data_IF_217083545615
#
_entry.id   IF_217083545615
#
_cell.length_a   1.000
_cell.length_b   1.000
_cell.length_c   1.000
_cell.angle_alpha   90.00
_cell.angle_beta   90.00
_cell.angle_gamma   90.00
#
_symmetry.space_group_name_H-M   'P 1'
#
loop_
_entity.id
_entity.type
_entity.pdbx_description
1 polymer ?
#
# COMPACT_ATOMS: atom_id res chain seq x y z
N UNK A 1 -16.51 7.03 -24.33
CA UNK A 1 -15.32 6.62 -23.49
C UNK A 1 -14.89 4.92 -23.40
N UNK A 2 -14.05 3.74 -24.02
CA UNK A 2 -13.80 2.57 -23.63
C UNK A 2 -13.20 2.52 -22.13
N UNK A 3 -13.81 1.92 -21.06
CA UNK A 3 -13.27 1.87 -19.89
C UNK A 3 -11.75 0.99 -20.04
N UNK A 4 -10.54 1.37 -19.39
CA UNK A 4 -9.59 0.70 -19.81
C UNK A 4 -9.65 -0.12 -18.22
N UNK A 5 -9.03 -1.31 -19.31
CA UNK A 5 -9.17 -2.77 -18.15
C UNK A 5 -7.70 -2.22 -17.49
N UNK A 6 -8.13 -2.92 -16.03
CA UNK A 6 -7.36 -2.54 -14.91
C UNK A 6 -6.11 -3.22 -15.23
N UNK A 7 -4.58 -3.47 -15.44
CA UNK A 7 -3.61 -3.87 -15.78
C UNK A 7 -3.45 -4.46 -14.22
N UNK A 8 -3.00 -6.14 -14.91
CA UNK A 8 -3.26 -7.06 -13.55
C UNK A 8 -2.11 -6.58 -12.32
N UNK A 9 -2.12 -6.66 -11.37
CA UNK A 9 -1.45 -6.79 -9.76
C UNK A 9 -0.05 -7.21 -10.28
N UNK A 10 0.12 -8.36 -11.28
CA UNK A 10 0.99 -9.12 -11.03
C UNK A 10 1.56 -8.44 -12.33
N UNK A 11 1.31 -7.90 -13.53
CA UNK A 11 1.79 -7.52 -14.37
C UNK A 11 2.60 -6.49 -14.01
N UNK A 12 1.95 -5.19 -13.46
CA UNK A 12 2.52 -4.36 -12.78
C UNK A 12 3.63 -4.23 -11.85
N UNK A 13 3.62 -5.38 -10.68
CA UNK A 13 4.50 -6.00 -9.95
C UNK A 13 5.52 -6.55 -10.73
N UNK A 14 5.67 -7.00 -11.68
CA UNK A 14 6.83 -7.71 -12.87
C UNK A 14 7.40 -5.98 -13.15
N UNK A 15 7.04 -5.45 -13.80
CA UNK A 15 7.89 -4.35 -14.37
C UNK A 15 8.17 -3.13 -13.29
N UNK A 16 7.99 -3.04 -12.11
CA UNK A 16 8.28 -2.16 -10.98
C UNK A 16 9.80 -3.01 -10.31
N UNK A 17 10.47 -1.75 -10.38
CA UNK A 17 11.97 -2.47 -9.33
C UNK A 17 11.55 -2.27 -8.18
N UNK A 18 12.41 -3.81 -7.70
CA UNK A 18 11.62 -3.76 -6.42
C UNK A 18 13.11 -3.82 -5.29
N UNK A 19 12.74 -3.89 -3.77
CA UNK A 19 13.90 -3.72 -2.77
C UNK A 19 13.64 -5.16 -2.65
N UNK A 20 14.44 -5.53 -1.84
CA UNK A 20 14.36 -7.02 -0.92
C UNK A 20 13.97 -6.32 0.49
N UNK A 21 12.40 -7.52 0.13
CA UNK A 21 11.49 -7.62 1.21
C UNK A 21 12.39 -7.38 2.45
N UNK A 22 12.95 -8.24 3.31
CA UNK A 22 13.65 -8.28 4.24
C UNK A 22 14.08 -6.87 4.83
N UNK A 23 14.58 -6.10 3.54
CA UNK A 23 15.57 -4.87 3.81
C UNK A 23 14.31 -3.61 4.15
N UNK A 24 13.37 -3.99 3.73
CA UNK A 24 11.98 -2.88 4.16
C UNK A 24 11.68 -3.65 5.35
N UNK A 25 11.07 -5.04 5.95
CA UNK A 25 10.66 -5.36 7.33
C UNK A 25 12.08 -4.99 8.04
N UNK A 26 13.07 -5.06 7.94
CA UNK A 26 13.76 -4.54 8.97
C UNK A 26 13.72 -2.92 9.46
N UNK A 27 14.04 -2.34 7.92
CA UNK A 27 13.64 -0.52 8.59
C UNK A 27 12.66 0.08 9.25
N UNK A 28 10.99 -1.15 8.71
CA UNK A 28 9.90 -0.85 9.33
C UNK A 28 9.97 -1.27 10.75
N UNK A 29 10.80 -2.04 11.26
CA UNK A 29 10.97 -2.88 12.19
C UNK A 29 11.58 -1.98 13.18
N UNK A 30 13.15 -1.34 12.85
CA UNK A 30 13.81 -0.41 13.13
C UNK A 30 13.22 1.27 13.42
N UNK A 31 12.58 1.88 12.80
CA UNK A 31 11.00 2.66 12.80
C UNK A 31 10.22 2.25 13.94
N UNK A 32 9.40 1.28 13.98
CA UNK A 32 8.53 0.97 15.51
C UNK A 32 9.66 0.83 16.69
N UNK A 33 10.71 0.00 16.53
CA UNK A 33 11.98 0.10 17.88
C UNK A 33 12.10 1.63 18.23
N UNK A 34 11.97 2.15 17.03
CA UNK A 34 12.61 3.88 17.64
C UNK A 34 11.01 4.59 18.47
N UNK A 35 10.13 4.02 17.89
CA UNK A 35 9.06 4.71 18.31
C UNK A 35 8.58 4.46 19.58
N UNK A 36 8.85 3.24 19.91
CA UNK A 36 8.46 2.05 21.21
C UNK A 36 9.95 3.12 22.28
N UNK A 37 10.98 3.37 22.07
CA UNK A 37 11.72 3.88 22.74
C UNK A 37 11.19 5.50 23.20
N UNK A 38 11.18 6.25 22.31
CA UNK A 38 10.69 7.42 22.18
C UNK A 38 9.31 8.19 23.25
N UNK A 39 8.39 6.77 22.89
CA UNK A 39 7.36 6.78 23.66
C UNK A 39 6.74 6.12 24.62
N UNK A 40 5.86 6.51 25.48
CA UNK A 40 6.08 4.93 27.12
C UNK A 40 4.32 4.14 26.70
N UNK A 41 3.56 5.07 26.19
CA UNK A 41 2.48 4.67 25.36
C UNK A 41 2.20 4.14 24.35
N UNK A 42 1.80 2.50 24.26
CA UNK A 42 1.80 2.14 22.74
C UNK A 42 0.76 2.75 22.15
N UNK A 43 -0.71 3.40 22.83
CA UNK A 43 -1.40 3.81 21.87
C UNK A 43 -0.75 5.28 20.96
N UNK A 44 -0.02 5.76 21.50
CA UNK A 44 1.17 7.37 20.80
C UNK A 44 1.65 6.62 20.01
N UNK A 45 2.74 5.30 19.97
CA UNK A 45 3.01 4.69 18.37
C UNK A 45 2.38 4.18 17.93
N UNK A 46 0.96 3.98 17.93
CA UNK A 46 0.02 3.78 17.07
C UNK A 46 -0.51 4.83 15.75
N UNK A 47 -0.70 6.16 17.14
CA UNK A 47 -0.90 7.26 16.28
C UNK A 47 0.19 7.87 15.71
N UNK A 48 1.48 7.78 15.99
CA UNK A 48 2.19 7.68 15.31
C UNK A 48 2.83 7.33 13.30
N UNK A 49 2.42 5.85 14.02
CA UNK A 49 2.41 5.02 12.55
C UNK A 49 1.53 5.16 11.63
N UNK A 50 -0.15 5.23 12.25
CA UNK A 50 -1.23 5.40 11.34
C UNK A 50 -0.75 7.01 10.40
N UNK A 51 -0.33 7.95 11.10
CA UNK A 51 -0.05 9.42 10.52
C UNK A 51 0.85 8.93 9.58
N UNK A 52 2.31 8.65 9.67
CA UNK A 52 3.15 7.99 9.07
C UNK A 52 2.56 7.28 7.47
N UNK A 53 1.54 6.05 8.03
CA UNK A 53 1.25 5.19 7.10
C UNK A 53 0.16 6.51 5.80
N UNK A 54 -0.58 7.57 6.58
CA UNK A 54 -1.58 8.46 5.58
C UNK A 54 -1.09 8.84 5.04
N UNK A 55 0.10 9.93 5.67
CA UNK A 55 1.06 10.59 4.67
C UNK A 55 2.00 9.81 3.72
N UNK A 56 2.73 8.86 3.34
CA UNK A 56 3.16 8.13 2.63
C UNK A 56 2.02 7.34 1.65
N UNK A 57 0.65 7.42 2.38
CA UNK A 57 -0.13 6.91 1.27
C UNK A 57 -0.83 7.86 0.44
N UNK A 58 -0.60 9.20 0.73
CA UNK A 58 -1.21 10.31 0.20
C UNK A 58 -0.06 10.53 -0.90
N UNK A 59 1.33 10.46 -0.59
CA UNK A 59 2.47 10.34 -2.25
C UNK A 59 2.39 8.92 -2.89
N UNK A 60 1.87 7.86 -2.57
CA UNK A 60 2.14 6.57 -2.99
C UNK A 60 0.51 6.50 -4.45
N UNK A 61 -0.34 7.28 -3.72
CA UNK A 61 -1.37 7.37 -4.49
C UNK A 61 -1.21 8.08 -6.12
N UNK A 62 -0.36 8.76 -6.39
CA UNK A 62 -0.02 9.35 -7.69
C UNK A 62 0.40 8.34 -8.64
N UNK A 63 1.54 7.42 -7.69
CA UNK A 63 1.80 6.09 -8.56
C UNK A 63 1.52 5.21 -8.92
N UNK A 64 0.40 4.54 -7.85
CA UNK A 64 -1.22 4.02 -7.92
C UNK A 64 -1.59 4.00 -9.46
N UNK A 65 -1.88 5.07 -9.25
CA UNK A 65 -2.92 5.89 -10.68
C UNK A 65 -2.54 5.94 -11.77
N UNK A 66 -0.87 6.06 -11.98
CA UNK A 66 -0.28 6.30 -12.91
C UNK A 66 0.30 4.84 -13.77
N UNK A 67 0.74 3.98 -12.77
CA UNK A 67 1.09 2.47 -13.07
C UNK A 67 -0.31 1.43 -13.30
N UNK A 68 -1.38 1.82 -13.01
CA UNK A 68 -2.46 0.65 -12.62
C UNK A 68 -3.56 0.75 -13.99
N UNK A 69 -3.14 2.05 -14.63
CA UNK A 69 -4.29 2.49 -15.51
C UNK A 69 -5.59 2.42 -15.23
N UNK A 70 -6.21 2.99 -13.78
CA UNK A 70 -7.64 2.82 -13.32
C UNK A 70 -8.14 3.72 -13.40
N UNK A 71 -9.37 3.89 -13.74
CA UNK A 71 -9.93 4.98 -13.70
C UNK A 71 -10.17 4.94 -12.33
N UNK A 72 -11.11 6.58 -11.76
CA UNK A 72 -11.62 6.69 -10.79
C UNK A 72 -12.95 5.80 -10.37
N UNK A 73 -12.74 4.83 -9.38
CA UNK A 73 -13.90 3.88 -8.82
C UNK A 73 -15.09 4.65 -8.49
N UNK A 74 -16.24 4.02 -9.07
CA UNK A 74 -17.33 4.27 -8.75
C UNK A 74 -17.67 4.06 -7.28
N UNK A 75 -17.69 3.07 -7.02
CA UNK A 75 -18.19 2.24 -5.60
C UNK A 75 -17.21 1.95 -4.89
N UNK A 76 -17.48 2.25 -3.65
CA UNK A 76 -16.24 1.24 -2.66
C UNK A 76 -16.07 0.14 -2.04
N UNK A 77 -17.07 -0.61 -2.65
CA UNK A 77 -16.56 -2.31 -3.10
C UNK A 77 -15.58 -2.61 -3.99
N UNK A 78 -15.39 -1.76 -5.15
CA UNK A 78 -14.63 -1.57 -6.44
C UNK A 78 -13.07 -1.29 -6.06
N UNK A 79 -13.39 -0.40 -5.21
CA UNK A 79 -11.99 0.27 -4.44
C UNK A 79 -11.77 -0.81 -3.24
N UNK A 80 -12.47 -1.22 -2.75
CA UNK A 80 -11.71 -2.46 -1.70
C UNK A 80 -10.95 -3.99 -2.68
N UNK A 81 -11.71 -4.17 -3.70
CA UNK A 81 -11.00 -4.98 -4.69
C UNK A 81 -10.27 -4.55 -5.02
N UNK A 82 -10.09 -3.57 -5.70
CA UNK A 82 -8.55 -3.22 -6.19
C UNK A 82 -7.29 -2.77 -5.54
N UNK A 83 -7.68 -2.44 -4.03
CA UNK A 83 -7.00 -1.96 -3.04
C UNK A 83 -6.39 -3.52 -2.65
N UNK A 84 -7.09 -4.43 -2.74
CA UNK A 84 -6.45 -6.17 -2.28
C UNK A 84 -5.90 -6.71 -2.98
N UNK A 85 -6.58 -6.63 -4.74
CA UNK A 85 -5.77 -7.62 -5.79
C UNK A 85 -4.68 -6.58 -6.64
N UNK A 86 -4.61 -5.61 -6.23
CA UNK A 86 -3.66 -4.64 -7.41
C UNK A 86 -2.76 -4.30 -6.38
N UNK A 87 -3.20 -2.99 -5.70
CA UNK A 87 -2.43 -2.07 -4.90
C UNK A 87 -1.14 -3.20 -3.96
N UNK A 88 -1.81 -3.75 -2.96
CA UNK A 88 -0.92 -5.03 -2.36
C UNK A 88 -0.17 -5.31 -2.97
N UNK A 89 -0.50 -6.13 -4.56
CA UNK A 89 0.01 -6.99 -5.12
C UNK A 89 1.57 -5.82 -5.43
N UNK A 90 0.88 -4.57 -5.81
CA UNK A 90 2.00 -3.57 -6.53
C UNK A 90 3.08 -3.63 -6.03
N UNK A 91 2.87 -3.28 -4.48
CA UNK A 91 3.89 -1.88 -3.69
C UNK A 91 4.44 -3.65 -2.50
N UNK A 92 3.62 -4.80 -1.77
CA UNK A 92 4.12 -5.44 -1.20
C UNK A 92 4.42 -6.92 -2.04
N UNK A 93 3.75 -7.01 -3.09
CA UNK A 93 4.02 -8.33 -3.48
C UNK A 93 2.46 -9.48 -3.39
N UNK A 94 1.87 -8.65 -2.07
CA UNK A 94 0.89 -9.82 -1.68
C UNK A 94 -0.57 -9.20 -1.79
N UNK A 95 -1.21 -10.34 -2.41
CA UNK A 95 -3.02 -10.32 -2.73
C UNK A 95 -3.93 -11.16 -1.46
N UNK A 96 -4.43 -9.96 -1.29
CA UNK A 96 -5.39 -10.78 0.00
C UNK A 96 -7.21 -10.60 -0.66
N UNK A 97 -7.87 -11.65 0.17
CA UNK A 97 -9.54 -11.79 -0.50
C UNK A 97 -10.26 -10.59 0.24
N UNK A 98 -11.14 -9.64 -0.23
CA UNK A 98 -12.07 -8.88 0.53
C UNK A 98 -13.17 -10.45 1.08
N UNK A 99 -12.97 -9.43 2.73
CA UNK A 99 -14.02 -10.37 2.86
C UNK A 99 -15.02 -9.33 3.36
N UNK A 100 -16.36 -9.89 3.41
CA UNK A 100 -17.82 -9.03 3.76
C UNK A 100 -17.40 -8.41 5.73
#
# INVERSE_FOLDING_TARGET
>A
MPLATPRSGEAIFRSVNHLNAKLFTSTYGEIVRQLLNDLEEVEEVNKQLDQMGYNIGIKLIDEFLAKSNVSKSVDFKETAEMIAKVDLKMFLGVTTPVMK
#
